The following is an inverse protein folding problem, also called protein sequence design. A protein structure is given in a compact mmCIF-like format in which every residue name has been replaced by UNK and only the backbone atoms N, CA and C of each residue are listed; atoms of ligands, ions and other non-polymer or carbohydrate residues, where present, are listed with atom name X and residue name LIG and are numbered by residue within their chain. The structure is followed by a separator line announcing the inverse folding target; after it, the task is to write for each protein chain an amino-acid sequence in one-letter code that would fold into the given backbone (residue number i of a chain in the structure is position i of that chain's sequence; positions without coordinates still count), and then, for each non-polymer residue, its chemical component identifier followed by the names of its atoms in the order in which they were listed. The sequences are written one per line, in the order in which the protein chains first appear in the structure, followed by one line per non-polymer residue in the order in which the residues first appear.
data_IF_155072067382
#
_entry.id   IF_155072067382
#
_cell.length_a   1.000
_cell.length_b   1.000
_cell.length_c   1.000
_cell.angle_alpha   90.00
_cell.angle_beta   90.00
_cell.angle_gamma   90.00
#
_symmetry.space_group_name_H-M   'P 1'
#
loop_
_entity.id
_entity.type
_entity.pdbx_description
1 polymer ?
#
# COMPACT_ATOMS: atom_id res chain seq x y z
N UNK A 1 21.59 10.89 -26.27
CA UNK A 1 20.64 11.42 -25.32
C UNK A 1 20.37 9.95 -24.19
N UNK A 2 20.80 10.22 -22.76
CA UNK A 2 21.61 10.80 -21.74
C UNK A 2 22.42 9.66 -20.78
N UNK A 3 24.04 10.57 -21.04
CA UNK A 3 24.87 10.63 -20.38
C UNK A 3 24.86 9.79 -18.69
N UNK A 4 26.00 8.65 -18.48
CA UNK A 4 26.87 8.40 -17.74
C UNK A 4 27.70 9.59 -16.99
N UNK A 5 27.46 9.79 -15.48
CA UNK A 5 28.55 10.85 -14.66
C UNK A 5 28.30 10.10 -13.38
N UNK A 6 29.21 9.47 -12.62
CA UNK A 6 29.68 9.12 -11.31
C UNK A 6 30.71 10.02 -11.02
N UNK A 7 30.38 10.77 -10.16
CA UNK A 7 31.52 11.37 -9.19
C UNK A 7 31.52 11.27 -7.92
N UNK A 8 32.44 11.11 -7.17
CA UNK A 8 33.78 10.77 -7.60
C UNK A 8 34.21 10.07 -6.21
N UNK A 9 35.70 9.62 -6.36
CA UNK A 9 35.74 8.41 -5.66
C UNK A 9 36.52 8.85 -4.04
N UNK A 10 36.05 8.26 -3.08
CA UNK A 10 37.17 8.41 -1.74
C UNK A 10 38.19 7.77 -1.80
N UNK A 11 39.56 8.41 -1.37
CA UNK A 11 40.90 7.97 -1.57
C UNK A 11 41.29 7.18 -0.51
N UNK A 12 41.19 6.11 -1.07
CA UNK A 12 42.47 5.40 0.03
C UNK A 12 42.47 3.60 -0.56
N UNK A 13 43.20 3.58 -1.23
CA UNK A 13 43.49 2.39 -2.18
C UNK A 13 43.77 1.17 -1.39
N UNK A 14 42.62 0.66 -0.58
CA UNK A 14 42.25 -0.33 0.14
C UNK A 14 41.03 -1.12 -0.18
N UNK A 15 39.86 -0.27 -0.98
CA UNK A 15 38.76 -0.48 -0.93
C UNK A 15 38.47 -0.92 -2.33
N UNK A 16 38.43 -2.11 -2.97
CA UNK A 16 37.30 -2.34 -3.72
C UNK A 16 37.47 -4.29 -3.81
N UNK A 17 38.34 -4.80 -2.91
CA UNK A 17 38.15 -6.26 -3.13
C UNK A 17 37.54 -6.86 -1.76
N UNK A 18 37.26 -5.97 -0.60
CA UNK A 18 36.71 -6.03 0.85
C UNK A 18 35.28 -5.67 0.33
N UNK A 19 34.82 -4.58 -0.33
CA UNK A 19 33.45 -4.23 -0.65
C UNK A 19 32.75 -5.17 -1.48
N UNK A 20 33.79 -5.38 -2.27
CA UNK A 20 33.29 -6.67 -3.43
C UNK A 20 33.00 -7.60 -2.66
N UNK A 21 33.05 -8.28 -1.72
CA UNK A 21 33.52 -9.37 -0.82
C UNK A 21 32.82 -9.22 0.06
N UNK A 22 32.21 -8.32 1.27
CA UNK A 22 31.01 -7.93 2.00
C UNK A 22 29.76 -7.53 1.16
N UNK A 23 29.82 -7.35 -0.12
CA UNK A 23 28.44 -7.11 -1.16
C UNK A 23 28.11 -8.40 -1.81
N UNK A 24 29.06 -9.22 -1.89
CA UNK A 24 28.52 -11.10 -2.17
C UNK A 24 28.62 -11.79 -1.00
N UNK A 25 29.17 -11.20 0.42
CA UNK A 25 28.96 -12.33 1.13
C UNK A 25 27.15 -12.15 1.87
N UNK A 26 26.78 -10.43 1.79
CA UNK A 26 25.37 -9.79 2.02
C UNK A 26 24.29 -11.16 1.52
N UNK A 27 24.90 -10.51 -0.16
CA UNK A 27 23.75 -10.70 -0.94
C UNK A 27 24.08 -12.66 -1.04
N UNK A 28 25.12 -13.49 -0.54
CA UNK A 28 25.48 -15.29 -0.90
C UNK A 28 24.08 -15.18 0.67
N UNK A 29 24.21 -14.30 1.90
CA UNK A 29 23.81 -14.99 3.06
C UNK A 29 21.84 -14.23 2.81
N UNK A 30 21.80 -13.78 2.08
CA UNK A 30 20.14 -13.28 1.94
C UNK A 30 19.38 -14.54 1.00
N UNK A 31 20.53 -15.55 0.99
CA UNK A 31 19.37 -16.52 -0.49
C UNK A 31 19.55 -17.99 0.41
N UNK A 32 19.64 -18.15 1.28
CA UNK A 32 19.56 -19.47 2.07
C UNK A 32 19.02 -19.61 3.57
N UNK A 33 17.97 -18.75 4.22
CA UNK A 33 16.82 -18.96 4.80
C UNK A 33 15.32 -18.68 4.36
N UNK A 34 15.63 -19.94 3.70
CA UNK A 34 13.73 -20.59 3.67
C UNK A 34 13.16 -20.63 5.02
N UNK A 35 12.42 -19.79 5.47
CA UNK A 35 11.79 -19.72 6.63
C UNK A 35 12.21 -18.59 7.63
N UNK A 36 12.23 -17.39 7.73
CA UNK A 36 11.75 -16.15 8.48
C UNK A 36 11.05 -15.23 8.00
N UNK A 37 10.39 -15.55 7.01
CA UNK A 37 9.18 -14.74 6.84
C UNK A 37 8.50 -14.46 8.33
N UNK A 38 8.67 -13.55 8.73
CA UNK A 38 7.79 -13.34 10.16
C UNK A 38 6.40 -14.19 10.60
N UNK A 39 6.49 -15.05 11.37
CA UNK A 39 5.36 -16.42 11.57
C UNK A 39 4.95 -15.59 12.87
N UNK A 40 4.75 -14.37 12.68
CA UNK A 40 3.25 -13.18 13.03
C UNK A 40 2.52 -13.15 11.31
N UNK A 41 1.47 -14.14 11.43
CA UNK A 41 -0.07 -13.55 11.02
C UNK A 41 0.46 -12.11 11.41
N UNK A 42 0.28 -10.48 10.71
CA UNK A 42 0.10 -9.86 11.49
C UNK A 42 -1.59 -10.03 11.39
N UNK A 43 -1.77 -9.56 12.95
CA UNK A 43 -3.18 -9.38 12.60
C UNK A 43 -4.02 -8.25 11.87
N UNK A 44 -3.77 -8.58 10.77
CA UNK A 44 -5.11 -7.90 9.82
C UNK A 44 -6.29 -8.71 10.40
N UNK A 45 -7.09 -8.15 10.98
CA UNK A 45 -8.21 -8.65 12.07
C UNK A 45 -8.76 -9.51 11.12
N UNK A 46 -9.63 -10.37 10.53
CA UNK A 46 -10.00 -11.61 9.49
C UNK A 46 -11.40 -10.50 9.03
N UNK A 47 -10.91 -8.90 8.51
CA UNK A 47 -12.46 -8.62 8.60
C UNK A 47 -12.47 -9.04 7.33
N UNK A 48 -13.59 -9.54 7.41
CA UNK A 48 -14.31 -9.82 5.95
C UNK A 48 -14.95 -9.17 5.27
N UNK A 49 -14.58 -9.04 3.98
CA UNK A 49 -14.98 -7.84 3.62
C UNK A 49 -15.63 -8.10 1.99
N UNK A 50 -16.42 -7.27 1.41
CA UNK A 50 -17.56 -7.87 0.26
C UNK A 50 -16.67 -6.42 -0.97
N UNK A 51 -16.74 -7.46 -1.81
CA UNK A 51 -16.96 -6.79 -3.49
C UNK A 51 -17.72 -5.74 -4.14
N UNK A 52 -17.85 -4.42 -3.74
CA UNK A 52 -18.58 -3.51 -4.79
C UNK A 52 -18.26 -3.17 -6.18
N UNK A 53 -18.95 -3.51 -7.13
CA UNK A 53 -18.74 -3.03 -8.17
C UNK A 53 -18.91 -1.98 -8.48
N UNK A 54 -18.46 -1.66 -9.97
CA UNK A 54 -18.26 0.20 -10.31
C UNK A 54 -20.13 0.35 -10.71
N UNK A 55 -20.27 1.62 -10.70
CA UNK A 55 -21.82 2.01 -10.86
C UNK A 55 -22.03 3.39 -10.17
N UNK A 56 -23.48 3.81 -10.37
CA UNK A 56 -23.29 5.08 -10.24
C UNK A 56 -24.78 4.94 -9.02
N UNK A 57 -24.99 6.00 -8.51
CA UNK A 57 -25.71 5.89 -7.03
C UNK A 57 -26.40 7.40 -6.42
N UNK A 58 -27.55 7.69 -5.82
CA UNK A 58 -27.97 9.04 -5.40
C UNK A 58 -27.09 8.95 -3.78
N UNK A 59 -26.20 10.02 -3.67
CA UNK A 59 -26.15 9.98 -1.95
C UNK A 59 -26.98 11.35 -1.89
N UNK A 60 -27.42 11.48 -0.62
CA UNK A 60 -27.52 12.23 0.11
C UNK A 60 -29.37 12.26 0.46
N UNK A 61 -30.45 13.09 0.69
CA UNK A 61 -31.54 12.74 1.47
C UNK A 61 -32.46 14.20 0.63
N UNK A 62 -33.69 13.31 0.47
CA UNK A 62 -34.57 14.91 -0.70
C UNK A 62 -34.93 15.83 0.85
N UNK A 63 -35.22 16.81 0.04
CA UNK A 63 -35.20 18.21 0.88
C UNK A 63 -36.75 17.83 1.66
N UNK A 64 -37.47 16.68 1.45
CA UNK A 64 -38.97 16.77 2.70
C UNK A 64 -38.93 15.76 3.45
N UNK A 65 -37.40 15.39 3.84
CA UNK A 65 -37.14 14.52 5.44
C UNK A 65 -37.54 15.34 6.06
N UNK A 66 -37.55 15.40 7.19
CA UNK A 66 -37.58 15.62 9.11
C UNK A 66 -35.90 15.78 9.10
N UNK A 67 -35.51 16.88 9.70
CA UNK A 67 -34.29 16.97 9.91
C UNK A 67 -33.12 17.46 8.79
N UNK A 68 -33.39 17.09 7.17
CA UNK A 68 -33.15 17.63 6.40
C UNK A 68 -32.13 18.74 6.60
N UNK A 69 -30.88 18.53 6.33
CA UNK A 69 -29.86 19.88 6.06
C UNK A 69 -29.56 20.30 4.95
N UNK A 70 -29.28 21.36 4.47
CA UNK A 70 -28.60 22.07 3.36
C UNK A 70 -27.00 21.25 2.52
N UNK A 71 -26.83 20.56 3.29
CA UNK A 71 -25.66 19.68 3.15
C UNK A 71 -25.80 18.15 2.72
N UNK A 72 -26.71 17.95 2.64
CA UNK A 72 -26.96 16.62 2.62
C UNK A 72 -28.37 16.39 1.60
N UNK A 73 -28.15 17.43 0.49
CA UNK A 73 -28.95 17.50 -0.91
C UNK A 73 -28.79 15.93 -2.03
N UNK A 74 -29.35 15.93 -2.39
CA UNK A 74 -28.73 14.74 -3.53
C UNK A 74 -28.16 15.39 -4.64
N UNK A 75 -26.59 13.90 -4.22
CA UNK A 75 -25.47 14.04 -5.16
C UNK A 75 -25.25 12.82 -6.07
N UNK A 76 -25.10 13.17 -7.48
CA UNK A 76 -24.77 11.77 -8.45
C UNK A 76 -23.57 11.42 -8.19
N UNK A 77 -22.83 10.29 -7.53
CA UNK A 77 -21.92 9.94 -7.28
C UNK A 77 -21.62 8.38 -8.17
N UNK A 78 -20.47 8.42 -8.78
CA UNK A 78 -20.32 7.61 -9.98
C UNK A 78 -18.80 7.11 -9.55
N UNK A 79 -18.66 5.97 -9.11
CA UNK A 79 -17.53 4.60 -8.95
C UNK A 79 -16.86 4.42 -10.64
N UNK A 80 -15.62 4.40 -11.25
CA UNK A 80 -15.27 4.08 -12.19
C UNK A 80 -15.21 2.63 -12.19
N UNK A 81 -14.47 2.90 -10.70
CA UNK A 81 -14.18 0.84 -10.66
C UNK A 81 -14.40 0.77 -9.10
N UNK A 82 -14.57 -0.55 -8.92
CA UNK A 82 -15.24 -1.10 -7.67
C UNK A 82 -13.81 -1.28 -6.81
N UNK A 83 -14.36 -1.42 -5.30
CA UNK A 83 -13.76 -1.48 -4.32
C UNK A 83 -13.95 -2.55 -3.42
N UNK A 84 -13.57 -3.01 -2.19
CA UNK A 84 -13.57 -3.90 -1.35
C UNK A 84 -14.08 -2.84 0.12
N UNK A 85 -15.09 -3.52 0.62
CA UNK A 85 -15.63 -2.83 2.21
C UNK A 85 -15.58 -3.50 3.18
N UNK A 86 -15.09 -3.58 4.17
CA UNK A 86 -15.48 -4.35 5.35
C UNK A 86 -16.91 -3.99 5.83
N UNK A 87 -17.59 -5.53 5.88
CA UNK A 87 -19.13 -6.05 6.17
C UNK A 87 -19.33 -5.45 7.53
N UNK A 88 -18.40 -5.09 8.39
CA UNK A 88 -18.43 -4.63 10.01
C UNK A 88 -17.57 -3.64 10.64
N UNK A 89 -18.00 -2.56 11.38
CA UNK A 89 -16.74 -1.40 11.98
C UNK A 89 -15.47 -2.13 12.49
N UNK A 90 -14.41 -1.89 12.38
CA UNK A 90 -13.19 -2.77 13.09
C UNK A 90 -13.43 -2.36 14.50
N UNK A 91 -13.33 -3.60 14.61
CA UNK A 91 -13.55 -3.46 16.47
C UNK A 91 -11.66 -3.77 17.10
N UNK A 92 -11.38 -2.56 17.81
CA UNK A 92 -10.31 -2.68 18.50
C UNK A 92 -9.99 -3.85 19.80
#
# INVERSE_FOLDING_TARGET
MNTFSQTNPRKDGVSSLVEILVIVAMIGVYSVLPGAFATEKPAIADTKMVWIPPGAFKLGSPSNEIGWIPLERPWTVTFTRGFFMAIRPSTR
#
